data_IF_595534831934
#
_entry.id   IF_595534831934
#
_cell.length_a   1.000
_cell.length_b   1.000
_cell.length_c   1.000
_cell.angle_alpha   90.00
_cell.angle_beta   90.00
_cell.angle_gamma   90.00
#
_symmetry.space_group_name_H-M   'P 1'
#
loop_
_entity.id
_entity.type
_entity.pdbx_description
1 polymer ?
2 polymer ?
#
# COMPACT_ATOMS: atom_id res chain seq x y z
N UNK A 1 11.30 15.25 -5.77
CA UNK A 1 11.10 15.55 -7.19
C UNK A 1 9.81 14.93 -7.70
N UNK A 2 8.70 15.69 -7.60
CA UNK A 2 7.33 15.27 -7.96
C UNK A 2 6.94 15.82 -9.34
N UNK A 3 7.05 15.00 -10.39
CA UNK A 3 6.75 15.41 -11.78
C UNK A 3 5.25 15.63 -12.05
N UNK A 4 4.38 14.89 -11.34
CA UNK A 4 2.91 14.94 -11.47
C UNK A 4 2.21 13.86 -10.64
N UNK A 5 0.89 13.99 -10.46
CA UNK A 5 0.07 13.04 -9.69
C UNK A 5 -0.21 11.74 -10.45
N UNK A 6 -0.51 10.66 -9.72
CA UNK A 6 -0.87 9.33 -10.25
C UNK A 6 -1.78 8.51 -9.31
N UNK A 7 -1.57 8.64 -7.99
CA UNK A 7 -2.43 8.08 -6.93
C UNK A 7 -2.84 9.18 -5.93
N UNK A 8 -2.57 8.92 -4.65
CA UNK A 8 -2.88 9.80 -3.50
C UNK A 8 -2.05 9.39 -2.30
N UNK A 9 -2.31 10.05 -1.17
CA UNK A 9 -1.77 9.71 0.14
C UNK A 9 -2.78 8.88 0.93
N UNK A 10 -2.33 7.76 1.52
CA UNK A 10 -3.15 6.90 2.38
C UNK A 10 -2.43 6.57 3.68
N UNK A 11 -3.13 6.78 4.79
CA UNK A 11 -2.67 6.45 6.14
C UNK A 11 -2.86 4.95 6.40
N UNK A 12 -1.95 4.37 7.17
CA UNK A 12 -2.06 3.02 7.73
C UNK A 12 -2.84 3.04 9.06
N UNK A 13 -4.03 2.42 9.08
CA UNK A 13 -4.80 2.15 10.30
C UNK A 13 -4.14 1.11 11.23
N UNK A 14 -3.39 0.16 10.66
CA UNK A 14 -2.77 -0.99 11.36
C UNK A 14 -1.36 -1.27 10.82
N UNK A 15 -0.56 -2.03 11.57
CA UNK A 15 0.78 -2.49 11.17
C UNK A 15 0.74 -3.81 10.36
N UNK A 16 1.81 -4.07 9.60
CA UNK A 16 2.00 -5.26 8.74
C UNK A 16 3.50 -5.50 8.47
N UNK A 17 3.88 -6.71 8.05
CA UNK A 17 5.26 -7.10 7.72
C UNK A 17 5.35 -7.82 6.38
N UNK A 18 6.40 -7.55 5.61
CA UNK A 18 6.62 -8.17 4.31
C UNK A 18 7.09 -9.61 4.46
N UNK A 19 6.19 -10.56 4.23
CA UNK A 19 6.46 -12.01 4.30
C UNK A 19 6.95 -12.56 2.95
N UNK A 20 6.91 -11.75 1.89
CA UNK A 20 7.38 -12.09 0.53
C UNK A 20 7.91 -10.83 -0.22
N UNK A 21 8.53 -11.03 -1.40
CA UNK A 21 9.00 -9.94 -2.28
C UNK A 21 7.88 -9.12 -2.96
N UNK A 22 6.68 -9.70 -3.08
CA UNK A 22 5.48 -9.04 -3.64
C UNK A 22 4.84 -8.00 -2.72
N UNK A 23 5.25 -7.96 -1.45
CA UNK A 23 4.63 -7.18 -0.38
C UNK A 23 5.64 -6.29 0.34
N UNK A 24 5.15 -5.53 1.32
CA UNK A 24 5.89 -4.51 2.06
C UNK A 24 5.60 -4.53 3.57
N UNK A 25 6.47 -3.85 4.34
CA UNK A 25 6.46 -3.79 5.80
C UNK A 25 6.18 -2.35 6.25
N UNK A 26 5.02 -2.14 6.87
CA UNK A 26 4.46 -0.80 7.18
C UNK A 26 3.87 -0.80 8.59
N UNK A 27 3.74 0.38 9.20
CA UNK A 27 3.25 0.54 10.58
C UNK A 27 2.07 1.50 10.59
N UNK A 28 1.18 1.33 11.56
CA UNK A 28 0.10 2.28 11.79
C UNK A 28 0.63 3.69 12.05
N UNK A 29 -0.20 4.69 11.69
CA UNK A 29 0.10 6.12 11.80
C UNK A 29 1.16 6.61 10.79
N UNK A 30 1.47 5.81 9.76
CA UNK A 30 2.35 6.20 8.64
C UNK A 30 1.52 6.46 7.37
N UNK A 31 2.02 7.28 6.46
CA UNK A 31 1.36 7.64 5.20
C UNK A 31 2.22 7.25 3.99
N UNK A 32 1.58 6.72 2.95
CA UNK A 32 2.23 6.09 1.79
C UNK A 32 1.61 6.59 0.48
N UNK A 33 2.44 6.68 -0.57
CA UNK A 33 2.00 7.05 -1.91
C UNK A 33 1.46 5.82 -2.65
N UNK A 34 0.14 5.75 -2.88
CA UNK A 34 -0.45 4.73 -3.77
C UNK A 34 -0.14 5.03 -5.25
N UNK A 35 -0.11 3.97 -6.05
CA UNK A 35 0.19 3.93 -7.48
C UNK A 35 -0.89 3.16 -8.26
N UNK A 36 -1.60 2.22 -7.61
CA UNK A 36 -2.71 1.45 -8.20
C UNK A 36 -3.72 1.02 -7.11
N UNK A 37 -5.02 1.15 -7.40
CA UNK A 37 -6.13 1.05 -6.45
C UNK A 37 -7.39 0.41 -7.07
N UNK A 38 -7.21 -0.61 -7.94
CA UNK A 38 -8.28 -1.22 -8.75
C UNK A 38 -8.66 -2.63 -8.28
N UNK A 39 -8.10 -3.10 -7.16
CA UNK A 39 -8.23 -4.46 -6.60
C UNK A 39 -8.13 -4.47 -5.06
N UNK A 40 -8.27 -5.66 -4.44
CA UNK A 40 -8.17 -5.91 -2.98
C UNK A 40 -6.84 -5.49 -2.35
N UNK A 41 -5.75 -5.50 -3.10
CA UNK A 41 -4.42 -5.08 -2.63
C UNK A 41 -3.92 -3.92 -3.50
N UNK A 42 -3.51 -2.85 -2.84
CA UNK A 42 -3.08 -1.62 -3.51
C UNK A 42 -1.55 -1.59 -3.61
N UNK A 43 -1.04 -1.06 -4.73
CA UNK A 43 0.38 -0.88 -4.97
C UNK A 43 0.75 0.50 -4.44
N UNK A 44 1.56 0.52 -3.39
CA UNK A 44 2.05 1.76 -2.75
C UNK A 44 3.59 1.76 -2.66
N UNK A 45 4.16 2.86 -2.16
CA UNK A 45 5.60 3.03 -1.92
C UNK A 45 5.85 3.59 -0.53
N UNK A 46 6.75 2.96 0.23
CA UNK A 46 7.20 3.45 1.52
C UNK A 46 8.09 4.70 1.37
N UNK A 47 8.20 5.54 2.41
CA UNK A 47 9.02 6.76 2.39
C UNK A 47 10.53 6.49 2.24
N UNK A 48 10.96 5.23 2.42
CA UNK A 48 12.34 4.75 2.27
C UNK A 48 12.70 4.38 0.81
N UNK A 49 11.69 4.25 -0.07
CA UNK A 49 11.89 3.98 -1.50
C UNK A 49 11.56 2.58 -1.98
N UNK A 50 10.60 1.90 -1.34
CA UNK A 50 10.29 0.48 -1.58
C UNK A 50 8.85 0.32 -2.04
N UNK A 51 8.63 -0.43 -3.13
CA UNK A 51 7.30 -0.63 -3.75
C UNK A 51 6.86 -2.09 -3.68
N UNK A 52 5.55 -2.30 -3.60
CA UNK A 52 4.91 -3.61 -3.42
C UNK A 52 3.44 -3.48 -3.04
N UNK A 53 2.83 -4.58 -2.61
CA UNK A 53 1.40 -4.67 -2.36
C UNK A 53 1.10 -4.70 -0.86
N UNK A 54 0.02 -4.04 -0.46
CA UNK A 54 -0.54 -4.02 0.90
C UNK A 54 -2.07 -4.14 0.87
N UNK A 55 -2.70 -4.71 1.91
CA UNK A 55 -4.14 -4.93 1.94
C UNK A 55 -4.89 -3.61 2.09
N UNK A 56 -5.93 -3.38 1.28
CA UNK A 56 -6.75 -2.16 1.39
C UNK A 56 -7.45 -1.98 2.75
N UNK A 57 -7.59 -3.07 3.53
CA UNK A 57 -8.24 -3.06 4.84
C UNK A 57 -7.51 -2.14 5.84
N UNK A 58 -6.16 -2.14 5.80
CA UNK A 58 -5.34 -1.30 6.69
C UNK A 58 -5.10 0.10 6.11
N UNK A 59 -5.55 0.37 4.87
CA UNK A 59 -5.38 1.68 4.23
C UNK A 59 -6.65 2.53 4.39
N UNK A 60 -6.49 3.84 4.64
CA UNK A 60 -7.60 4.81 4.76
C UNK A 60 -7.27 6.12 4.00
N UNK A 61 -8.25 6.74 3.30
CA UNK A 61 -8.04 7.94 2.48
C UNK A 61 -7.68 9.16 3.34
N UNK A 62 -6.41 9.58 3.31
CA UNK A 62 -5.91 10.67 4.13
C UNK A 62 -6.15 12.05 3.45
N UNK A 63 -6.59 13.10 4.20
CA UNK A 63 -6.95 14.39 3.62
C UNK A 63 -5.73 15.26 3.20
N UNK A 64 -4.54 14.97 3.74
CA UNK A 64 -3.30 15.74 3.51
C UNK A 64 -3.31 17.17 4.07
N UNK B 1 -10.71 -7.78 10.11
CA UNK B 1 -10.18 -8.95 9.36
C UNK B 1 -9.30 -8.54 8.16
N UNK B 2 -8.04 -8.10 8.39
CA UNK B 2 -7.10 -7.72 7.33
C UNK B 2 -6.63 -8.94 6.50
N UNK B 3 -5.81 -8.69 5.47
CA UNK B 3 -5.35 -9.69 4.48
C UNK B 3 -6.56 -10.31 3.72
N UNK B 4 -7.23 -9.53 2.84
CA UNK B 4 -8.35 -9.97 2.00
C UNK B 4 -7.91 -10.98 0.90
N UNK B 5 -8.82 -11.30 -0.03
CA UNK B 5 -8.59 -12.23 -1.14
C UNK B 5 -7.26 -11.97 -1.92
N UNK B 6 -6.59 -13.03 -2.41
CA UNK B 6 -5.26 -12.92 -3.02
C UNK B 6 -5.29 -12.10 -4.32
N UNK B 7 -4.29 -11.23 -4.49
CA UNK B 7 -4.20 -10.32 -5.64
C UNK B 7 -3.62 -11.00 -6.90
N UNK B 8 -4.06 -10.56 -8.08
CA UNK B 8 -3.57 -11.05 -9.38
C UNK B 8 -2.23 -10.40 -9.77
N UNK B 9 -1.50 -11.04 -10.70
CA UNK B 9 -0.18 -10.60 -11.22
C UNK B 9 0.86 -10.24 -10.13
N UNK B 10 1.34 -11.24 -9.34
CA UNK B 10 2.34 -11.04 -8.28
C UNK B 10 3.75 -10.67 -8.81
N UNK B 11 4.65 -10.34 -7.88
CA UNK B 11 6.03 -9.86 -8.14
C UNK B 11 7.07 -10.99 -7.91
N UNK B 12 6.66 -12.24 -8.19
CA UNK B 12 7.43 -13.48 -7.95
C UNK B 12 7.22 -14.52 -9.05
#
# INVERSE_FOLDING_TARGET
GSMGTAGKWVLCNYDFQARNSSELSVKQRDVLEVLDDSRKWWKVRDPAGQEGYVPYNILTPYPG
PPVPNPDYEPIR
#
